data_IF_911477768656
#
_entry.id   IF_911477768656
#
_cell.length_a   1.000
_cell.length_b   1.000
_cell.length_c   1.000
_cell.angle_alpha   90.00
_cell.angle_beta   90.00
_cell.angle_gamma   90.00
#
_symmetry.space_group_name_H-M   'P 1'
#
loop_
_entity.id
_entity.type
_entity.pdbx_description
1 polymer ?
#
# COMPACT_ATOMS: atom_id res chain seq x y z
N UNK A 1 9.29 -3.67 -2.12
CA UNK A 1 9.25 -4.33 -0.97
C UNK A 1 10.51 -5.22 -0.70
N UNK A 2 10.88 -4.97 0.42
CA UNK A 2 11.98 -6.20 0.88
C UNK A 2 11.52 -6.33 1.88
N UNK A 3 11.69 -8.38 2.25
CA UNK A 3 11.49 -9.12 3.04
C UNK A 3 12.45 -8.80 4.00
N UNK A 4 12.39 -9.75 5.05
CA UNK A 4 13.29 -10.05 6.34
C UNK A 4 14.47 -10.35 6.10
N UNK A 5 15.93 -10.49 6.66
CA UNK A 5 16.90 -11.06 6.57
C UNK A 5 16.72 -12.68 7.02
N UNK A 6 15.69 -12.99 7.58
CA UNK A 6 15.41 -14.43 7.97
C UNK A 6 14.78 -15.39 6.55
N UNK A 7 15.12 -14.74 5.34
CA UNK A 7 13.82 -15.28 4.32
C UNK A 7 12.52 -15.10 4.33
N UNK A 8 11.71 -14.38 5.44
CA UNK A 8 10.30 -14.19 5.32
C UNK A 8 10.12 -13.13 4.44
N UNK A 9 8.54 -12.99 4.31
CA UNK A 9 7.95 -11.49 3.96
C UNK A 9 7.27 -11.29 5.21
N UNK A 10 6.48 -12.25 6.11
CA UNK A 10 5.51 -11.83 6.92
C UNK A 10 4.49 -11.16 6.89
N UNK A 11 3.53 -11.92 5.46
CA UNK A 11 2.33 -11.13 5.05
C UNK A 11 0.91 -10.48 6.42
N UNK A 12 1.32 -11.46 7.05
CA UNK A 12 0.25 -11.21 8.61
C UNK A 12 0.84 -10.24 9.32
N UNK A 13 1.71 -9.79 9.34
CA UNK A 13 2.37 -8.57 10.35
C UNK A 13 1.90 -7.30 9.84
N UNK A 14 1.52 -6.77 11.03
CA UNK A 14 0.88 -5.46 10.75
C UNK A 14 1.78 -4.43 10.54
N UNK A 15 1.70 -3.46 9.24
CA UNK A 15 2.29 -2.18 9.10
C UNK A 15 1.87 -0.73 10.13
N UNK A 16 2.98 -0.52 10.40
CA UNK A 16 3.48 0.59 11.11
C UNK A 16 3.04 1.77 10.58
N UNK A 17 2.44 3.13 10.93
CA UNK A 17 2.35 4.27 10.36
C UNK A 17 3.48 4.29 9.14
N UNK A 18 4.62 4.49 10.60
CA UNK A 18 5.97 4.75 9.34
C UNK A 18 6.12 3.59 8.28
N UNK A 19 5.77 2.81 8.35
CA UNK A 19 6.50 1.87 7.37
C UNK A 19 5.38 1.95 5.81
N UNK A 20 4.13 2.41 6.49
CA UNK A 20 3.07 2.51 5.44
C UNK A 20 3.33 3.53 4.49
N UNK A 21 3.75 4.81 5.22
CA UNK A 21 4.50 6.24 4.73
C UNK A 21 5.31 6.03 3.76
N UNK A 22 6.15 5.10 4.54
CA UNK A 22 7.89 4.37 3.63
C UNK A 22 7.55 4.02 2.32
N UNK A 23 6.67 2.98 2.67
CA UNK A 23 5.60 2.28 1.36
C UNK A 23 5.39 3.24 0.35
N UNK A 24 4.53 4.17 0.79
CA UNK A 24 3.49 5.16 -0.58
C UNK A 24 4.41 5.91 -1.06
N UNK A 25 4.90 6.46 -0.38
CA UNK A 25 5.78 7.70 -0.59
C UNK A 25 7.19 7.46 -1.59
N UNK A 26 7.68 5.87 -1.31
CA UNK A 26 8.79 5.02 -2.48
C UNK A 26 7.87 4.70 -3.74
N UNK A 27 6.96 4.84 -3.49
CA UNK A 27 6.17 4.63 -5.04
C UNK A 27 5.48 5.65 -5.61
N UNK A 28 5.44 6.86 -4.74
CA UNK A 28 5.20 8.19 -5.40
C UNK A 28 6.28 8.76 -5.50
N UNK A 29 7.68 8.63 -5.68
CA UNK A 29 8.84 9.13 -5.99
C UNK A 29 9.37 8.24 -6.98
N UNK A 30 8.68 6.93 -7.95
CA UNK A 30 9.40 6.36 -8.68
C UNK A 30 10.70 5.40 -7.89
N UNK A 31 10.26 5.21 -6.63
CA UNK A 31 11.46 4.18 -6.21
C UNK A 31 12.73 5.47 -5.81
N UNK A 32 12.74 6.47 -6.23
CA UNK A 32 14.01 7.43 -5.40
C UNK A 32 14.17 7.75 -4.60
N UNK A 33 15.25 7.94 -4.11
CA UNK A 33 15.92 8.54 -2.57
C UNK A 33 15.14 10.01 -2.33
N UNK A 34 14.63 9.89 -0.94
CA UNK A 34 14.51 11.48 -1.27
C UNK A 34 15.59 12.12 -0.11
N UNK A 35 15.63 13.68 -0.28
CA UNK A 35 16.86 14.63 0.61
C UNK A 35 16.37 14.16 1.66
N UNK A 36 17.71 14.53 2.42
CA UNK A 36 17.97 14.30 3.61
C UNK A 36 17.06 15.27 4.70
N UNK A 37 16.10 15.32 5.10
CA UNK A 37 15.37 16.29 5.82
C UNK A 37 14.95 15.53 6.99
N UNK A 38 15.90 15.15 8.13
CA UNK A 38 15.57 14.39 9.80
C UNK A 38 14.62 15.41 10.63
N UNK A 39 14.23 16.59 10.37
CA UNK A 39 13.56 17.78 11.30
C UNK A 39 11.97 17.45 10.44
N UNK A 40 10.91 16.82 11.25
CA UNK A 40 9.76 17.16 11.14
C UNK A 40 9.19 18.19 12.23
N UNK A 41 7.82 18.44 11.94
CA UNK A 41 7.01 19.74 12.77
C UNK A 41 6.65 18.45 13.77
N UNK A 42 6.90 16.93 14.28
CA UNK A 42 6.05 16.21 15.14
C UNK A 42 7.26 15.92 16.39
N UNK A 43 7.02 15.94 17.73
CA UNK A 43 7.62 15.45 18.33
C UNK A 43 8.53 14.17 18.72
N UNK A 44 7.44 13.15 18.19
CA UNK A 44 8.13 11.76 18.10
C UNK A 44 8.40 11.19 16.80
N UNK A 45 8.30 11.68 16.19
CA UNK A 45 9.31 11.32 14.79
C UNK A 45 10.20 12.15 14.27
N UNK A 46 11.28 12.83 14.40
CA UNK A 46 12.54 13.09 14.35
C UNK A 46 13.56 11.97 14.72
N UNK A 47 14.76 12.64 13.61
CA UNK A 47 16.12 11.82 13.42
C UNK A 47 16.03 10.58 13.38
N UNK A 48 15.01 10.07 12.61
CA UNK A 48 14.72 8.49 12.12
C UNK A 48 14.31 8.41 10.83
N UNK A 49 14.81 6.80 10.48
CA UNK A 49 14.35 6.49 8.99
C UNK A 49 13.44 6.99 8.64
N UNK A 50 12.80 7.17 8.89
CA UNK A 50 11.23 7.87 8.05
C UNK A 50 10.95 9.56 7.97
N UNK A 51 12.05 9.91 8.77
CA UNK A 51 11.44 11.44 9.06
C UNK A 51 11.29 12.22 7.72
N UNK A 52 11.75 11.52 6.49
CA UNK A 52 12.35 12.59 5.03
C UNK A 52 10.84 12.46 4.14
N UNK A 53 10.44 10.66 4.77
CA UNK A 53 9.12 10.50 4.16
C UNK A 53 8.18 10.88 4.78
N UNK A 54 8.02 11.36 6.39
CA UNK A 54 7.22 11.75 7.07
C UNK A 54 7.31 13.41 6.29
N UNK A 55 7.74 13.96 6.56
CA UNK A 55 8.08 15.30 5.53
C UNK A 55 7.31 15.45 4.23
N UNK A 56 8.02 15.00 3.84
CA UNK A 56 7.67 14.56 1.94
C UNK A 56 6.06 14.09 2.03
N UNK A 57 5.68 13.34 2.65
CA UNK A 57 4.08 13.16 2.77
C UNK A 57 3.15 14.40 3.35
N UNK A 58 3.40 14.84 4.17
CA UNK A 58 3.00 16.24 5.14
C UNK A 58 2.96 17.04 3.72
N UNK A 59 4.00 17.55 3.31
CA UNK A 59 4.36 18.79 2.21
C UNK A 59 3.40 18.33 0.52
N UNK A 60 2.54 17.17 0.84
CA UNK A 60 1.61 16.96 -0.26
C UNK A 60 0.67 16.81 0.00
N UNK A 61 0.16 16.63 1.52
CA UNK A 61 -0.79 16.62 2.27
C UNK A 61 -1.60 15.45 2.32
N UNK A 62 -0.52 14.33 1.72
CA UNK A 62 -1.24 12.97 2.16
C UNK A 62 -1.31 12.80 3.52
N UNK A 63 -1.04 13.17 4.84
CA UNK A 63 -0.92 12.71 5.93
C UNK A 63 -0.57 13.95 6.76
N UNK A 64 -1.80 13.95 8.09
CA UNK A 64 -1.11 14.62 9.23
C UNK A 64 -0.95 13.96 10.31
N UNK A 65 -0.72 14.37 11.29
CA UNK A 65 -0.40 14.61 12.72
C UNK A 65 -1.41 14.22 13.76
N UNK A 66 -1.56 13.72 14.59
CA UNK A 66 -2.84 14.17 15.58
C UNK A 66 -2.42 15.63 16.34
N UNK A 67 -3.50 16.02 17.26
CA UNK A 67 -3.92 17.14 17.89
C UNK A 67 -2.88 17.70 18.80
N UNK A 68 -1.83 16.90 19.64
CA UNK A 68 -0.81 16.57 20.59
C UNK A 68 0.60 16.53 19.75
N UNK A 69 0.37 17.07 18.35
CA UNK A 69 1.78 17.36 18.01
C UNK A 69 2.83 16.28 17.18
N UNK A 70 1.88 14.69 17.73
CA UNK A 70 2.73 13.42 17.60
C UNK A 70 2.24 13.03 16.19
N UNK A 71 2.93 12.20 15.67
CA UNK A 71 2.67 10.90 14.72
C UNK A 71 2.06 9.93 14.97
N UNK A 72 3.06 9.49 15.97
CA UNK A 72 3.28 8.02 16.12
C UNK A 72 3.22 6.65 15.32
N UNK A 73 4.50 7.43 14.60
CA UNK A 73 5.60 6.52 13.78
C UNK A 73 5.41 4.30 13.67
N UNK A 74 5.31 4.81 14.82
CA UNK A 74 5.68 3.16 15.47
C UNK A 74 4.39 2.02 15.41
N UNK A 75 2.88 2.85 15.77
CA UNK A 75 1.71 2.61 15.84
C UNK A 75 1.27 1.85 14.35
N UNK A 76 0.97 0.86 14.74
CA UNK A 76 -0.16 0.01 13.62
C UNK A 76 -1.20 0.63 13.07
N UNK A 77 -1.22 1.07 11.43
CA UNK A 77 -1.96 1.63 11.42
C UNK A 77 -3.33 1.38 10.66
N UNK A 78 -4.32 2.00 10.47
CA UNK A 78 -5.76 0.90 10.55
C UNK A 78 -5.51 1.37 8.71
N UNK A 79 -6.26 0.16 8.41
CA UNK A 79 -7.09 0.70 7.07
C UNK A 79 -7.53 1.56 6.46
N UNK A 80 -8.32 2.22 7.25
CA UNK A 80 -8.75 3.56 6.64
C UNK A 80 -8.12 4.49 6.60
N UNK A 81 -6.84 4.48 8.06
CA UNK A 81 -5.83 5.55 7.87
C UNK A 81 -5.35 5.34 6.37
N UNK A 82 -4.99 4.47 5.84
CA UNK A 82 -4.29 4.09 4.68
C UNK A 82 -4.85 4.75 3.36
N UNK A 83 -6.39 3.95 3.54
CA UNK A 83 -7.47 4.38 2.30
C UNK A 83 -7.03 6.13 2.39
N UNK A 84 -7.40 7.18 3.17
CA UNK A 84 -7.09 8.09 3.86
C UNK A 84 -6.28 9.01 2.73
N UNK A 85 -4.73 8.32 2.95
CA UNK A 85 -3.61 8.50 2.86
C UNK A 85 -3.45 8.41 1.17
N UNK A 86 -4.00 7.46 0.64
CA UNK A 86 -4.10 7.50 -0.52
C UNK A 86 -5.17 7.67 -1.23
N UNK A 87 -6.47 8.34 -1.12
CA UNK A 87 -7.10 9.06 -1.54
C UNK A 87 -6.99 10.48 -2.21
N UNK A 88 -6.05 11.18 -0.98
CA UNK A 88 -5.21 11.77 -0.98
C UNK A 88 -4.22 12.16 -2.87
N UNK A 89 -3.77 10.91 -2.91
CA UNK A 89 -3.17 10.91 -4.27
C UNK A 89 -3.88 10.68 -5.35
N UNK A 90 -4.95 10.41 -5.43
CA UNK A 90 -6.06 9.92 -6.64
C UNK A 90 -6.95 10.64 -7.14
N UNK A 91 -7.18 11.33 -6.59
CA UNK A 91 -8.00 12.99 -6.78
C UNK A 91 -9.30 12.82 -7.33
N UNK A 92 -9.07 12.22 -8.60
CA UNK A 92 -10.23 12.28 -9.92
C UNK A 92 -11.10 10.94 -9.81
N UNK A 93 -11.09 10.71 -9.05
CA UNK A 93 -11.62 8.90 -8.25
C UNK A 93 -13.21 8.93 -8.91
N UNK A 94 -14.17 8.14 -9.74
CA UNK A 94 -15.26 8.28 -9.48
C UNK A 94 -16.02 7.93 -8.04
N UNK A 95 -17.09 8.73 -7.86
CA UNK A 95 -17.07 8.48 -6.14
C UNK A 95 -18.00 7.05 -6.35
N UNK A 96 -18.01 6.21 -6.25
CA UNK A 96 -18.69 4.74 -6.38
C UNK A 96 -18.53 4.28 -5.09
N UNK A 97 -20.02 4.32 -4.47
CA UNK A 97 -20.53 3.88 -3.38
C UNK A 97 -20.10 1.80 -2.92
N UNK A 98 -19.24 2.10 -2.28
CA UNK A 98 -19.17 0.64 -1.35
C UNK A 98 -20.04 0.59 -0.69
N UNK A 99 -20.70 -0.90 -1.31
CA UNK A 99 -21.80 -1.00 -0.28
C UNK A 99 -21.29 -1.88 0.90
N UNK A 100 -20.38 -1.04 1.44
CA UNK A 100 -19.59 -2.04 3.09
C UNK A 100 -20.52 -1.77 4.44
N UNK A 101 -20.93 -2.36 5.14
CA UNK A 101 -21.75 -2.35 5.99
C UNK A 101 -21.07 -1.14 6.78
N UNK A 102 -20.06 -1.60 7.21
CA UNK A 102 -19.38 -0.90 7.99
C UNK A 102 -18.56 0.68 7.98
N UNK A 103 -18.59 1.41 6.43
CA UNK A 103 -18.63 2.19 6.24
C UNK A 103 -18.70 3.29 6.09
N UNK A 104 -20.58 2.97 6.39
CA UNK A 104 -21.67 4.30 6.40
C UNK A 104 -21.48 4.57 7.59
N UNK A 105 -21.04 6.08 7.71
CA UNK A 105 -20.98 6.98 8.82
C UNK A 105 -19.69 7.26 9.40
N UNK A 106 -18.70 5.75 8.78
CA UNK A 106 -17.28 6.08 9.35
C UNK A 106 -16.83 7.55 8.45
N UNK A 107 -15.71 8.36 9.35
CA UNK A 107 -15.09 9.39 9.23
C UNK A 107 -14.37 9.13 7.54
N UNK A 108 -13.63 7.85 6.96
CA UNK A 108 -12.97 7.49 6.37
C UNK A 108 -13.61 6.56 4.83
N UNK A 109 -15.11 7.28 5.10
CA UNK A 109 -16.23 6.93 4.26
C UNK A 109 -16.14 7.00 2.74
N UNK A 110 -15.86 8.75 2.61
CA UNK A 110 -15.11 8.98 1.23
C UNK A 110 -14.26 8.41 0.73
N UNK A 111 -13.10 8.18 1.24
CA UNK A 111 -12.11 7.99 1.13
C UNK A 111 -11.85 6.62 0.65
N UNK A 112 -12.64 5.33 1.13
CA UNK A 112 -12.83 4.45 1.00
C UNK A 112 -13.87 3.89 -0.84
N UNK A 113 -14.44 5.00 -0.75
CA UNK A 113 -15.60 4.65 -1.42
C UNK A 113 -15.06 5.39 -2.37
N UNK A 114 -14.11 6.18 -2.74
CA UNK A 114 -13.44 6.96 -3.69
C UNK A 114 -12.40 5.25 -4.78
N UNK A 115 -11.45 5.40 -3.65
CA UNK A 115 -10.79 4.24 -3.71
C UNK A 115 -11.12 2.62 -4.10
N UNK A 116 -12.65 2.41 -3.80
CA UNK A 116 -13.51 1.31 -4.51
C UNK A 116 -13.86 1.35 -5.54
N UNK A 117 -14.36 2.94 -5.84
CA UNK A 117 -15.00 3.20 -7.19
C UNK A 117 -13.77 3.14 -8.23
N UNK A 118 -12.63 3.47 -8.07
CA UNK A 118 -11.33 3.30 -8.60
C UNK A 118 -10.84 1.88 -8.93
N UNK A 119 -11.68 1.08 -8.22
CA UNK A 119 -11.26 -0.50 -8.42
C UNK A 119 -9.84 -0.26 -7.70
N UNK A 120 -8.88 0.42 -6.40
CA UNK A 120 -7.95 0.45 -5.56
C UNK A 120 -7.74 -0.62 -4.67
N UNK A 121 -9.01 -0.73 -4.08
CA UNK A 121 -9.78 -1.45 -2.95
C UNK A 121 -10.68 -2.46 -3.17
N UNK A 122 -10.76 -3.44 -2.68
CA UNK A 122 -11.85 -4.40 -2.65
C UNK A 122 -11.96 -4.46 -1.16
N UNK A 123 -13.53 -4.61 -0.57
CA UNK A 123 -14.02 -5.11 0.72
C UNK A 123 -13.56 -6.86 1.01
N UNK A 124 -14.09 -7.27 1.98
CA UNK A 124 -14.18 -8.66 2.22
C UNK A 124 -15.77 -9.23 1.65
N UNK A 125 -15.27 -10.84 1.84
CA UNK A 125 -16.66 -11.73 1.08
C UNK A 125 -17.60 -11.24 1.95
N UNK A 126 -17.69 -11.02 3.34
CA UNK A 126 -18.50 -10.62 4.63
C UNK A 126 -19.34 -9.31 4.00
N UNK A 127 -18.89 -8.71 2.89
CA UNK A 127 -19.66 -7.64 2.62
C UNK A 127 -19.11 -6.23 3.25
N UNK A 128 -17.73 -6.60 4.21
CA UNK A 128 -17.54 -5.43 5.12
C UNK A 128 -16.05 -5.10 4.95
N UNK A 129 -15.38 -3.99 4.90
CA UNK A 129 -14.35 -3.19 4.70
C UNK A 129 -13.17 -3.00 6.17
N UNK A 130 -13.64 -2.85 6.88
CA UNK A 130 -13.28 -3.38 8.18
C UNK A 130 -12.34 -2.32 8.59
N UNK A 131 -12.25 -0.59 8.38
CA UNK A 131 -11.81 0.44 8.63
C UNK A 131 -11.35 0.37 9.65
N UNK A 132 -11.10 -0.28 11.04
CA UNK A 132 -10.34 -0.20 11.85
C UNK A 132 -10.07 -0.98 12.23
N UNK A 133 -9.85 -2.52 11.29
CA UNK A 133 -8.65 -3.12 10.90
C UNK A 133 -7.53 -2.72 10.98
N UNK A 134 -6.20 -3.59 11.86
CA UNK A 134 -4.73 -2.82 11.85
C UNK A 134 -4.67 -3.66 10.19
N UNK A 135 -3.78 -2.61 9.07
CA UNK A 135 -3.50 -2.86 7.72
C UNK A 135 -2.08 -4.13 8.12
N UNK A 136 -2.46 -5.29 7.46
CA UNK A 136 -1.05 -6.19 7.53
C UNK A 136 -0.08 -5.93 6.10
N UNK A 137 0.75 -6.18 5.70
CA UNK A 137 1.71 -6.42 4.78
C UNK A 137 1.46 -6.39 3.62
N UNK A 138 0.96 -7.76 3.38
CA UNK A 138 -0.13 -8.67 2.18
C UNK A 138 -0.89 -7.36 1.70
N UNK A 139 -1.67 -6.83 2.60
CA UNK A 139 -3.05 -5.89 2.15
C UNK A 139 -2.42 -4.93 1.46
N UNK A 140 -1.09 -3.90 2.46
CA UNK A 140 -0.61 -2.99 1.96
C UNK A 140 -0.10 -3.01 0.58
N UNK A 141 0.52 -3.97 0.00
CA UNK A 141 1.27 -4.64 -1.47
C UNK A 141 0.10 -4.41 -2.09
N UNK A 142 -0.64 -5.37 -1.74
CA UNK A 142 -2.47 -5.34 -2.74
C UNK A 142 -2.90 -3.87 -3.34
N UNK A 143 -2.77 -3.11 -1.87
CA UNK A 143 -3.63 -1.88 -2.61
C UNK A 143 -2.84 -0.96 -3.15
N UNK A 144 -1.37 -0.81 -2.85
CA UNK A 144 -0.57 -0.21 -3.46
C UNK A 144 -0.22 -0.77 -5.12
N UNK A 145 0.27 -2.13 -5.67
CA UNK A 145 0.12 -2.73 -6.19
C UNK A 145 -1.09 -1.94 -7.22
N UNK A 146 -2.32 -2.10 -6.74
CA UNK A 146 -3.56 -2.15 -7.82
C UNK A 146 -3.79 -0.36 -8.33
N UNK A 147 -3.31 0.67 -6.61
CA UNK A 147 -3.08 2.30 -7.48
C UNK A 147 -2.36 2.32 -8.09
N UNK A 148 -1.14 1.70 -7.97
CA UNK A 148 -0.08 2.14 -9.37
C UNK A 148 -0.48 1.09 -10.45
N UNK A 149 -1.28 0.58 -10.62
CA UNK A 149 -1.57 0.12 -11.62
C UNK A 149 -0.77 -1.43 -12.48
N UNK A 150 -0.61 -2.04 -11.20
CA UNK A 150 0.66 -3.00 -11.28
C UNK A 150 -0.59 -4.03 -10.76
N UNK A 151 -1.40 -4.85 -11.58
CA UNK A 151 -2.13 -5.81 -11.60
C UNK A 151 -1.95 -6.71 -11.82
N UNK A 152 -1.30 -7.94 -10.98
CA UNK A 152 -0.50 -8.83 -11.34
C UNK A 152 -0.90 -10.16 -10.66
N UNK A 153 -1.04 -10.92 -11.78
CA UNK A 153 -1.69 -12.11 -11.59
C UNK A 153 -0.41 -13.75 -12.17
N UNK A 154 -1.16 -14.29 -11.68
CA UNK A 154 -0.59 -16.04 -12.35
C UNK A 154 -0.16 -15.38 -14.08
N UNK A 155 -0.86 -15.17 -14.98
CA UNK A 155 -0.81 -14.65 -15.66
C UNK A 155 0.48 -13.92 -16.35
N UNK A 156 0.96 -13.21 -15.68
CA UNK A 156 1.87 -11.98 -15.55
C UNK A 156 2.96 -12.52 -15.79
N UNK A 157 3.05 -14.00 -15.46
CA UNK A 157 4.80 -14.52 -15.18
C UNK A 157 4.71 -15.40 -16.52
N UNK A 158 3.87 -16.05 -17.27
CA UNK A 158 4.05 -16.57 -18.57
C UNK A 158 5.20 -16.71 -19.52
N UNK A 159 5.69 -15.57 -19.10
CA UNK A 159 6.81 -15.38 -20.14
C UNK A 159 8.34 -15.00 -19.16
N UNK A 160 8.01 -15.06 -18.16
CA UNK A 160 9.47 -15.08 -17.04
C UNK A 160 9.37 -16.50 -15.96
N UNK A 161 10.72 -16.61 -16.89
CA UNK A 161 11.69 -17.66 -15.56
C UNK A 161 11.26 -17.52 -13.79
N UNK A 162 10.16 -18.02 -13.61
CA UNK A 162 10.36 -17.91 -11.82
C UNK A 162 11.97 -18.53 -11.08
N UNK A 163 12.39 -19.27 -11.22
CA UNK A 163 13.78 -19.69 -10.88
C UNK A 163 14.62 -18.64 -10.25
N UNK A 164 14.56 -17.55 -10.86
CA UNK A 164 15.53 -16.68 -10.44
C UNK A 164 15.07 -15.17 -9.52
N UNK A 165 13.62 -15.38 -9.09
CA UNK A 165 12.63 -14.57 -8.73
C UNK A 165 13.06 -14.63 -6.93
N UNK A 166 13.47 -13.74 -5.94
CA UNK A 166 13.30 -13.65 -4.88
C UNK A 166 12.05 -13.84 -4.11
N UNK A 167 11.92 -14.89 -3.83
CA UNK A 167 10.69 -15.92 -2.92
C UNK A 167 10.95 -15.70 -1.63
N UNK A 168 9.70 -15.92 -0.96
CA UNK A 168 9.70 -15.99 0.81
C UNK A 168 9.08 -17.04 1.17
N UNK A 169 9.71 -17.81 1.96
CA UNK A 169 9.15 -18.66 2.90
C UNK A 169 8.28 -19.69 3.70
N UNK A 170 7.84 -18.09 4.00
CA UNK A 170 6.47 -17.91 4.39
C UNK A 170 5.07 -17.39 3.74
N UNK A 171 5.83 -17.57 2.22
CA UNK A 171 4.34 -16.99 0.83
C UNK A 171 4.40 -18.38 0.39
N UNK A 172 4.05 -19.35 0.47
CA UNK A 172 3.67 -19.99 -0.53
C UNK A 172 2.65 -19.64 -1.59
N UNK A 173 2.56 -20.81 -3.49
CA UNK A 173 2.50 -20.16 -4.14
C UNK A 173 0.59 -20.44 -4.00
N UNK A 174 0.02 -20.68 -2.71
CA UNK A 174 -1.50 -20.98 -2.56
C UNK A 174 -1.91 -19.51 -1.31
N UNK A 175 -0.85 -18.77 -0.82
CA UNK A 175 -1.24 -17.73 -0.43
C UNK A 175 -1.77 -16.49 -1.65
N UNK A 176 -2.70 -15.84 -1.16
CA UNK A 176 -3.82 -14.96 -2.05
C UNK A 176 -3.26 -13.80 -2.37
N UNK A 177 -2.18 -13.12 -1.75
CA UNK A 177 -1.30 -12.27 -2.28
C UNK A 177 0.05 -12.95 -2.91
N UNK A 178 0.25 -14.07 -3.44
CA UNK A 178 1.57 -14.58 -3.48
C UNK A 178 1.99 -13.32 -5.12
N UNK A 179 1.35 -13.24 -5.94
CA UNK A 179 1.77 -12.92 -6.52
C UNK A 179 1.86 -11.19 -6.61
N UNK A 180 1.33 -10.21 -5.80
CA UNK A 180 1.31 -9.06 -5.66
C UNK A 180 2.59 -9.40 -4.37
N UNK A 181 2.69 -9.82 -4.18
CA UNK A 181 4.11 -9.64 -3.32
C UNK A 181 5.18 -10.03 -3.95
N UNK A 182 4.96 -11.20 -4.84
CA UNK A 182 5.95 -11.55 -5.64
C UNK A 182 6.53 -10.37 -6.86
N UNK A 183 5.61 -9.61 -6.76
CA UNK A 183 5.56 -8.82 -7.91
C UNK A 183 6.66 -6.98 -7.05
N UNK A 184 5.68 -6.84 -6.04
CA UNK A 184 6.32 -6.02 -5.35
C UNK A 184 7.90 -6.09 -4.98
N UNK A 185 8.60 -7.25 -4.75
CA UNK A 185 9.73 -7.79 -4.11
C UNK A 185 10.53 -8.34 -5.34
N UNK A 186 10.55 -7.88 -6.38
CA UNK A 186 11.44 -7.82 -7.69
C UNK A 186 11.39 -6.81 -8.86
N UNK A 187 12.44 -6.17 -8.94
CA UNK A 187 12.01 -4.92 -10.00
C UNK A 187 11.87 -5.83 -11.70
N UNK A 188 11.15 -5.49 -11.98
CA UNK A 188 11.08 -5.90 -13.77
C UNK A 188 10.28 -4.30 -14.49
N UNK A 189 10.51 -4.59 -15.74
CA UNK A 189 9.87 -3.81 -16.65
C UNK A 189 8.60 -4.71 -17.12
N UNK A 190 7.33 -3.77 -17.05
CA UNK A 190 6.03 -4.67 -17.43
C UNK A 190 5.13 -3.94 -18.28
N UNK A 191 4.82 -4.61 -19.52
CA UNK A 191 3.95 -3.94 -20.41
C UNK A 191 2.33 -4.37 -20.16
N UNK A 192 1.46 -3.10 -20.48
CA UNK A 192 0.07 -3.10 -20.06
C UNK A 192 -0.94 -4.27 -21.50
N UNK A 193 -1.63 -5.11 -21.18
CA UNK A 193 -1.81 -5.91 -22.22
C UNK A 193 -3.46 -5.21 -22.34
N UNK A 194 -3.91 -4.62 -23.73
CA UNK A 194 -4.85 -3.82 -23.84
C UNK A 194 -6.21 -4.16 -23.77
N UNK A 195 -6.94 -5.07 -23.30
CA UNK A 195 -8.00 -5.75 -22.70
C UNK A 195 -8.48 -5.07 -21.14
N UNK A 196 -9.55 -5.36 -21.34
CA UNK A 196 -10.50 -4.90 -20.27
C UNK A 196 -10.30 -4.91 -18.38
N UNK A 197 -9.53 -6.17 -18.88
CA UNK A 197 -9.17 -6.34 -17.50
C UNK A 197 -7.89 -6.41 -17.22
N UNK A 198 -7.20 -5.32 -17.94
CA UNK A 198 -5.02 -4.99 -18.03
C UNK A 198 -4.95 -5.60 -17.08
N UNK A 199 -3.96 -6.62 -17.03
CA UNK A 199 -3.25 -7.34 -16.30
C UNK A 199 -1.45 -6.78 -16.83
N UNK A 200 -0.55 -6.44 -15.63
CA UNK A 200 0.66 -6.30 -16.00
C UNK A 200 1.42 -7.57 -16.51
N UNK A 201 1.67 -7.78 -17.58
CA UNK A 201 2.58 -8.76 -17.62
C UNK A 201 4.27 -8.09 -17.80
N UNK A 202 5.00 -8.95 -17.23
CA UNK A 202 6.64 -8.95 -17.01
C UNK A 202 7.02 -9.09 -17.98
N UNK A 203 8.53 -8.50 -18.10
CA UNK A 203 9.15 -8.99 -19.69
C UNK A 203 10.69 -9.26 -18.94
#
# INVERSE_FOLDING_TARGET
MAGFPDGTFKPSKEVTRAEAVRMFVKLVNNGEELPSNPKTSFKDANNAWYSDEINYAVSKGFIKGYSDNTFKPNQAITRAEFAQMISVFVKDGYPGTGSFKDVKGHWASDAINELYGNKNIKGYSDGTFKPDQKLTRAEAVTILNSVFGRNTKSTSFTKVSESGLKKFTDVPKSHWAYYEILDASNGHNAAKTGSSDEVSVWQ
#
